data_IF_686356200208
#
_entry.id   IF_686356200208
#
_cell.length_a   1.000
_cell.length_b   1.000
_cell.length_c   1.000
_cell.angle_alpha   90.00
_cell.angle_beta   90.00
_cell.angle_gamma   90.00
#
_symmetry.space_group_name_H-M   'P 1'
#
loop_
_entity.id
_entity.type
_entity.pdbx_description
1 polymer ?
#
# COMPACT_ATOMS: atom_id res chain seq x y z
N UNK A 1 17.85 -9.06 2.74
CA UNK A 1 17.25 -9.74 1.58
C UNK A 1 16.03 -8.46 1.08
N UNK A 2 16.46 -7.68 -0.18
CA UNK A 2 15.28 -6.82 -0.73
C UNK A 2 13.71 -7.20 -0.30
N UNK A 3 13.80 -8.44 -0.59
CA UNK A 3 12.48 -8.83 -0.41
C UNK A 3 11.61 -8.40 0.89
N UNK A 4 12.83 -8.98 2.39
CA UNK A 4 12.04 -8.65 3.39
C UNK A 4 11.74 -7.36 4.04
N UNK A 5 12.47 -5.80 3.08
CA UNK A 5 12.23 -4.49 3.35
C UNK A 5 11.10 -4.67 2.72
N UNK A 6 10.56 -5.15 1.22
CA UNK A 6 9.25 -5.14 0.60
C UNK A 6 8.11 -5.71 0.97
N UNK A 7 8.34 -6.35 1.50
CA UNK A 7 7.14 -7.41 2.73
C UNK A 7 6.76 -6.94 4.02
N UNK A 8 8.25 -6.02 4.86
CA UNK A 8 7.93 -5.35 5.62
C UNK A 8 6.99 -3.99 5.96
N UNK A 9 7.38 -3.50 4.22
CA UNK A 9 6.98 -2.00 3.85
C UNK A 9 5.82 -2.31 3.48
N UNK A 10 5.31 -3.88 3.08
CA UNK A 10 3.93 -3.15 2.51
C UNK A 10 3.02 -3.70 3.58
N UNK A 11 3.00 -4.62 4.61
CA UNK A 11 2.96 -5.14 6.07
C UNK A 11 2.40 -3.42 6.71
N UNK A 12 3.42 -2.55 6.77
CA UNK A 12 3.60 -1.53 7.76
C UNK A 12 2.47 -0.39 7.30
N UNK A 13 2.40 -0.18 5.76
CA UNK A 13 1.91 0.27 4.86
C UNK A 13 0.21 0.12 5.25
N UNK A 14 -0.12 -1.96 4.85
CA UNK A 14 -1.65 -2.05 5.67
C UNK A 14 -1.84 -1.79 6.31
N UNK A 15 -0.92 -1.87 7.44
CA UNK A 15 -1.73 -1.38 9.10
C UNK A 15 -1.84 -0.22 9.48
N UNK A 16 -1.27 0.78 9.03
CA UNK A 16 -1.43 1.98 8.87
C UNK A 16 -2.76 2.43 8.34
N UNK A 17 -2.79 2.34 6.84
CA UNK A 17 -4.61 2.58 6.25
C UNK A 17 -5.17 1.53 6.90
N UNK A 18 -5.32 0.42 7.72
CA UNK A 18 -6.30 -0.15 8.24
C UNK A 18 -6.65 0.45 9.84
N UNK A 19 -5.55 1.39 10.45
CA UNK A 19 -5.94 1.86 11.38
C UNK A 19 -6.61 3.55 10.81
N UNK A 20 -6.15 4.01 9.74
CA UNK A 20 -7.06 5.16 9.66
C UNK A 20 -8.45 5.46 9.14
N UNK A 21 -8.72 3.91 8.14
CA UNK A 21 -10.14 3.62 7.73
C UNK A 21 -10.81 3.20 8.69
N UNK A 22 -10.05 2.42 10.11
CA UNK A 22 -11.16 2.33 10.93
C UNK A 22 -10.82 3.85 12.06
N UNK A 23 -10.39 4.67 11.97
CA UNK A 23 -10.45 5.99 12.92
C UNK A 23 -11.08 6.92 11.99
N UNK A 24 -11.31 6.69 10.66
CA UNK A 24 -12.38 7.91 10.22
C UNK A 24 -13.62 7.60 10.13
N UNK A 25 -13.91 5.98 10.22
CA UNK A 25 -15.27 5.61 10.56
C UNK A 25 -15.69 5.59 11.76
N UNK A 26 -15.23 5.88 13.00
CA UNK A 26 -15.53 5.78 13.97
C UNK A 26 -16.55 7.44 14.29
N UNK A 27 -17.60 7.73 15.48
CA UNK A 27 -17.97 8.01 15.96
C UNK A 27 -17.41 8.99 16.89
N UNK A 28 -16.53 10.26 16.99
CA UNK A 28 -17.23 11.60 16.55
C UNK A 28 -16.73 11.54 14.57
N UNK A 29 -15.60 11.21 14.94
CA UNK A 29 -14.34 10.99 13.86
C UNK A 29 -15.09 11.50 11.89
N UNK A 30 -16.29 10.69 12.45
CA UNK A 30 -17.39 10.11 10.38
C UNK A 30 -17.23 11.63 9.98
N UNK A 31 -18.47 12.54 11.30
CA UNK A 31 -18.97 13.55 10.93
C UNK A 31 -17.94 14.85 10.54
N UNK A 32 -16.60 14.58 11.05
CA UNK A 32 -15.69 15.37 10.59
C UNK A 32 -14.67 15.18 9.81
N UNK A 33 -14.91 14.07 9.09
CA UNK A 33 -14.53 13.42 7.42
C UNK A 33 -15.33 13.32 6.33
N UNK A 34 -16.91 13.65 6.92
CA UNK A 34 -17.28 13.90 6.09
C UNK A 34 -17.46 15.38 6.18
N UNK A 35 -17.46 16.32 6.57
CA UNK A 35 -17.31 17.64 6.60
C UNK A 35 -15.82 18.54 5.96
N UNK A 36 -15.15 17.14 6.15
CA UNK A 36 -13.53 18.04 5.42
C UNK A 36 -13.17 17.12 4.55
N UNK A 37 -13.85 16.27 3.53
CA UNK A 37 -14.33 15.14 2.32
C UNK A 37 -12.69 14.07 3.05
N UNK A 38 -12.05 13.93 4.02
CA UNK A 38 -12.10 12.91 4.31
C UNK A 38 -12.05 11.21 4.11
N UNK A 39 -11.51 10.43 2.97
CA UNK A 39 -12.13 9.31 2.53
C UNK A 39 -11.12 8.19 3.19
N UNK A 40 -11.66 6.86 2.75
CA UNK A 40 -11.02 5.44 3.39
C UNK A 40 -10.08 5.45 2.06
N UNK A 41 -8.60 5.30 2.53
CA UNK A 41 -7.54 4.57 1.40
C UNK A 41 -7.77 2.98 1.06
N UNK A 42 -6.83 2.51 0.32
CA UNK A 42 -7.04 1.49 -0.59
C UNK A 42 -6.00 0.75 0.18
N UNK A 43 -5.90 -0.74 0.42
CA UNK A 43 -5.02 -1.13 1.01
C UNK A 43 -4.13 -1.63 -0.24
N UNK A 44 -2.43 -1.38 0.15
CA UNK A 44 -1.38 -2.45 -1.10
C UNK A 44 -1.42 -3.74 -1.06
N UNK A 45 -2.20 -4.15 -2.81
CA UNK A 45 -2.62 -5.33 -2.90
C UNK A 45 -1.32 -5.74 -3.97
N UNK A 46 -0.48 -6.92 -4.34
CA UNK A 46 0.13 -7.51 -5.49
C UNK A 46 -0.88 -7.99 -6.11
N UNK A 47 -1.46 -7.57 -6.51
CA UNK A 47 -2.65 -8.02 -7.77
C UNK A 47 -1.68 -9.18 -8.95
N UNK A 48 -0.68 -8.81 -9.18
CA UNK A 48 0.28 -9.41 -10.44
C UNK A 48 1.66 -10.05 -9.45
N UNK A 49 1.56 -11.12 -9.47
CA UNK A 49 2.86 -12.49 -9.07
C UNK A 49 4.09 -11.77 -9.90
N UNK A 50 3.75 -10.92 -11.51
CA UNK A 50 4.97 -11.21 -12.01
C UNK A 50 5.60 -9.71 -11.70
N UNK A 51 4.71 -8.79 -10.62
CA UNK A 51 5.30 -8.00 -10.12
C UNK A 51 6.51 -8.20 -9.29
N UNK A 52 6.57 -9.23 -8.89
CA UNK A 52 7.87 -9.70 -7.27
C UNK A 52 8.92 -10.56 -8.33
N UNK A 53 8.83 -10.57 -9.91
CA UNK A 53 9.90 -11.19 -10.30
C UNK A 53 10.77 -9.97 -10.54
N UNK A 54 11.93 -9.50 -10.25
CA UNK A 54 12.91 -8.49 -10.66
C UNK A 54 12.95 -8.99 -12.71
N UNK A 55 12.96 -7.48 -12.76
CA UNK A 55 13.27 -7.80 -14.07
C UNK A 55 14.66 -8.11 -14.71
N UNK A 56 14.54 -9.36 -15.54
CA UNK A 56 15.79 -9.89 -16.14
C UNK A 56 16.66 -8.66 -17.54
N UNK A 57 17.62 -7.73 -16.45
CA UNK A 57 18.68 -7.20 -17.91
C UNK A 57 19.20 -8.28 -18.21
N UNK A 58 19.02 -7.93 -20.05
CA UNK A 58 20.07 -8.71 -20.35
C UNK A 58 21.58 -7.61 -21.25
N UNK A 59 22.62 -7.50 -20.84
CA UNK A 59 23.31 -6.96 -21.21
C UNK A 59 24.10 -7.28 -22.76
N UNK A 60 23.76 -8.37 -22.86
CA UNK A 60 24.06 -9.07 -24.39
C UNK A 60 23.64 -8.40 -25.49
N UNK A 61 22.22 -7.72 -25.21
CA UNK A 61 22.00 -6.57 -26.80
C UNK A 61 23.01 -5.38 -26.54
N UNK A 62 23.90 -5.37 -27.59
CA UNK A 62 24.42 -4.08 -27.70
C UNK A 62 23.37 -3.28 -28.51
N UNK A 63 23.79 -1.85 -28.27
CA UNK A 63 22.38 -1.09 -29.29
C UNK A 63 22.97 -0.98 -30.48
#
# INVERSE_FOLDING_TARGET
GTENRIAVARKDYNDAVGTYNAYIRKFPQVLTAKVTGAKARDYFEVTNAAAKDAPTVDFTKRP
#
